data_IF_707074634899
#
_entry.id   IF_707074634899
#
_cell.length_a   1.000
_cell.length_b   1.000
_cell.length_c   1.000
_cell.angle_alpha   90.00
_cell.angle_beta   90.00
_cell.angle_gamma   90.00
#
_symmetry.space_group_name_H-M   'P 1'
#
loop_
_entity.id
_entity.type
_entity.pdbx_description
1 polymer ?
#
# COMPACT_ATOMS: atom_id res chain seq x y z
N UNK A 1 -1.22 -12.38 -25.14
CA UNK A 1 -0.75 -13.07 -24.03
C UNK A 1 0.30 -12.87 -23.69
N UNK A 2 1.57 -12.74 -24.42
CA UNK A 2 3.08 -11.96 -23.76
C UNK A 2 2.33 -10.76 -22.51
N UNK A 3 1.71 -10.02 -22.83
CA UNK A 3 1.86 -9.12 -21.04
C UNK A 3 1.30 -9.59 -20.01
N UNK A 4 0.74 -10.31 -19.88
CA UNK A 4 0.45 -11.23 -18.46
C UNK A 4 1.51 -11.73 -18.12
N UNK A 5 2.73 -12.38 -18.81
CA UNK A 5 3.53 -13.30 -18.86
C UNK A 5 4.60 -12.64 -18.19
N UNK A 6 4.99 -10.90 -19.22
CA UNK A 6 5.61 -10.00 -18.29
C UNK A 6 5.54 -9.15 -17.33
N UNK A 7 4.16 -9.33 -16.76
CA UNK A 7 3.70 -8.59 -15.42
C UNK A 7 4.03 -9.94 -14.35
N UNK A 8 3.86 -10.94 -14.78
CA UNK A 8 4.15 -11.59 -13.62
C UNK A 8 5.17 -12.22 -13.40
N UNK A 9 6.45 -11.91 -14.25
CA UNK A 9 7.61 -11.72 -14.12
C UNK A 9 8.15 -10.75 -13.61
N UNK A 10 7.81 -9.69 -13.70
CA UNK A 10 8.12 -8.42 -12.62
C UNK A 10 7.73 -8.72 -11.13
N UNK A 11 6.07 -9.11 -10.98
CA UNK A 11 6.28 -9.46 -9.80
C UNK A 11 7.14 -10.67 -8.80
N UNK A 12 7.80 -11.43 -9.96
CA UNK A 12 8.51 -12.50 -9.34
C UNK A 12 9.55 -11.74 -9.15
N UNK A 13 10.05 -10.93 -9.99
CA UNK A 13 11.79 -10.12 -9.74
C UNK A 13 11.42 -9.21 -8.92
N UNK A 14 10.36 -8.35 -8.47
CA UNK A 14 10.33 -7.72 -7.73
C UNK A 14 9.93 -8.57 -6.39
N UNK A 15 9.43 -9.61 -6.17
CA UNK A 15 9.92 -10.50 -4.91
C UNK A 15 11.00 -10.62 -5.00
N UNK A 16 11.65 -10.85 -5.41
CA UNK A 16 12.98 -11.30 -5.38
C UNK A 16 13.83 -10.42 -4.74
N UNK A 17 13.94 -9.20 -5.14
CA UNK A 17 14.55 -8.08 -4.45
C UNK A 17 14.19 -7.82 -3.08
N UNK A 18 13.22 -8.58 -2.57
CA UNK A 18 12.82 -8.43 -0.84
C UNK A 18 12.23 -7.43 -0.88
N UNK A 19 11.43 -6.44 -1.70
CA UNK A 19 11.14 -5.16 -1.59
C UNK A 19 9.87 -5.58 -0.99
N UNK A 20 9.10 -6.19 -1.52
CA UNK A 20 7.79 -7.01 -1.27
C UNK A 20 7.52 -7.31 0.35
N UNK A 21 8.84 -8.21 0.47
CA UNK A 21 8.74 -8.47 2.03
C UNK A 21 8.98 -7.60 2.98
N UNK A 22 9.92 -6.21 2.66
CA UNK A 22 10.09 -4.87 3.93
C UNK A 22 8.77 -4.33 3.60
N UNK A 23 8.04 -4.22 2.67
CA UNK A 23 6.53 -3.56 2.56
C UNK A 23 5.87 -4.18 3.48
N UNK A 24 5.80 -5.41 2.91
CA UNK A 24 4.62 -6.39 4.11
C UNK A 24 4.84 -6.43 5.58
N UNK A 25 5.90 -6.46 5.73
CA UNK A 25 6.65 -6.27 7.48
C UNK A 25 6.26 -4.52 7.74
N UNK A 26 6.50 -3.53 7.20
CA UNK A 26 6.49 -2.35 7.62
C UNK A 26 4.51 -2.21 7.92
N UNK A 27 3.52 -2.98 6.69
CA UNK A 27 2.26 -3.07 6.94
C UNK A 27 1.80 -3.81 8.10
N UNK A 28 2.36 -4.86 8.64
CA UNK A 28 2.20 -5.81 9.67
C UNK A 28 2.57 -5.34 10.91
N UNK A 29 3.81 -4.82 11.04
CA UNK A 29 4.02 -3.89 11.81
C UNK A 29 3.63 -2.55 12.40
N UNK A 30 2.93 -1.69 11.21
CA UNK A 30 2.11 -0.85 11.59
C UNK A 30 0.44 -1.05 11.97
N UNK A 31 -0.51 -2.26 11.58
CA UNK A 31 -1.10 -2.92 11.65
C UNK A 31 -1.49 -3.00 12.75
N UNK A 32 0.39 -3.73 13.58
CA UNK A 32 -0.06 -4.58 14.87
C UNK A 32 -0.04 -3.10 16.36
N UNK A 33 0.97 -2.41 15.94
CA UNK A 33 1.13 -1.03 16.33
C UNK A 33 -0.29 -0.42 16.87
N UNK A 34 -0.87 0.23 16.06
CA UNK A 34 -1.64 0.85 15.56
C UNK A 34 -2.84 -0.31 16.04
N UNK A 35 -2.89 -1.62 16.20
CA UNK A 35 -4.15 -2.11 17.23
C UNK A 35 -4.38 -2.24 18.38
N UNK A 36 -2.73 -2.29 18.63
CA UNK A 36 -2.15 -2.13 20.03
C UNK A 36 -2.76 -0.94 20.88
N UNK A 37 -2.31 -0.30 20.13
CA UNK A 37 -2.69 1.56 20.15
C UNK A 37 -4.17 2.19 20.66
N UNK A 38 -5.04 1.34 19.58
CA UNK A 38 -6.19 2.27 19.82
C UNK A 38 -6.76 1.05 21.06
N UNK A 39 -6.46 -0.50 21.49
CA UNK A 39 -6.85 -1.36 22.50
C UNK A 39 -6.50 -0.31 23.30
N UNK A 40 -4.81 0.06 24.32
CA UNK A 40 -4.94 0.41 25.37
C UNK A 40 -5.94 2.18 25.45
N UNK A 41 -6.06 2.53 24.32
CA UNK A 41 -7.06 4.36 24.34
C UNK A 41 -8.19 3.80 24.69
N UNK A 42 -8.82 2.75 23.65
CA UNK A 42 -10.24 2.58 24.47
C UNK A 42 -10.54 1.91 25.68
N UNK A 43 -9.44 1.19 26.17
CA UNK A 43 -9.70 0.86 27.48
C UNK A 43 -9.74 1.94 28.81
N UNK A 44 -8.57 2.91 28.32
CA UNK A 44 -8.28 4.07 29.29
C UNK A 44 -9.72 4.91 29.27
N UNK A 45 -9.88 5.34 28.09
CA UNK A 45 -11.21 6.00 27.68
C UNK A 45 -12.63 5.34 28.06
N UNK A 46 -13.31 3.80 28.40
CA UNK A 46 -13.92 3.26 29.17
C UNK A 46 -13.33 3.36 30.75
N UNK A 47 -12.49 3.39 31.24
CA UNK A 47 -12.10 3.39 32.60
C UNK A 47 -12.67 4.75 33.22
N UNK A 48 -12.72 5.76 32.78
CA UNK A 48 -12.74 7.13 32.69
C UNK A 48 -14.01 7.77 32.65
N UNK A 49 -15.10 6.48 32.00
CA UNK A 49 -16.41 6.74 32.15
C UNK A 49 -16.63 8.15 30.96
N UNK A 50 -15.93 8.38 30.33
CA UNK A 50 -15.95 9.24 29.21
C UNK A 50 -17.58 9.00 28.46
N UNK A 51 -17.99 10.79 28.23
CA UNK A 51 -19.01 10.58 27.15
C UNK A 51 -19.06 9.75 25.94
N UNK A 52 -20.25 9.34 25.37
CA UNK A 52 -20.08 8.60 24.23
C UNK A 52 -19.56 9.27 23.11
N UNK A 53 -19.97 10.94 22.90
CA UNK A 53 -19.85 11.63 21.85
C UNK A 53 -18.26 11.68 22.13
N UNK A 54 -17.66 12.69 23.15
CA UNK A 54 -16.09 12.64 23.14
C UNK A 54 -15.57 11.23 23.11
N UNK A 55 -15.72 9.95 22.85
CA UNK A 55 -15.34 8.65 22.82
C UNK A 55 -15.11 8.74 21.17
N UNK A 56 -16.19 8.96 20.52
CA UNK A 56 -16.04 9.06 18.85
C UNK A 56 -15.53 9.63 18.51
N UNK A 57 -15.48 10.77 19.04
CA UNK A 57 -14.40 12.41 18.34
C UNK A 57 -12.86 11.70 18.55
N UNK A 58 -12.69 11.21 19.99
CA UNK A 58 -11.14 10.54 20.14
C UNK A 58 -10.81 9.69 18.82
N UNK A 59 -11.70 8.57 19.11
CA UNK A 59 -11.04 7.50 18.10
C UNK A 59 -11.11 8.12 16.48
N UNK A 60 -12.26 8.27 16.41
CA UNK A 60 -12.08 9.26 14.90
C UNK A 60 -10.91 9.41 14.92
N UNK A 61 -10.43 10.61 15.23
CA UNK A 61 -9.21 11.40 15.66
C UNK A 61 -8.40 10.65 15.12
N UNK A 62 -8.51 9.21 15.72
CA UNK A 62 -6.83 8.57 16.13
C UNK A 62 -6.97 7.19 14.98
N UNK A 63 -8.19 7.08 14.21
CA UNK A 63 -8.46 6.33 12.79
C UNK A 63 -7.35 7.34 11.82
N UNK A 64 -8.62 8.70 11.52
CA UNK A 64 -7.72 9.90 10.75
C UNK A 64 -6.44 9.61 10.46
N UNK A 65 -5.69 9.53 11.80
CA UNK A 65 -4.32 9.56 12.05
C UNK A 65 -3.92 8.12 11.75
N UNK A 66 -4.10 7.59 11.66
CA UNK A 66 -4.08 6.11 11.16
C UNK A 66 -3.65 5.72 9.34
N UNK A 67 -4.93 6.61 9.13
CA UNK A 67 -4.83 6.63 7.59
C UNK A 67 -3.81 7.19 6.91
N UNK A 68 -3.18 8.79 7.82
CA UNK A 68 -2.41 9.51 7.41
C UNK A 68 -1.16 8.71 7.01
N UNK A 69 -1.16 7.81 8.17
CA UNK A 69 0.74 6.82 7.76
C UNK A 69 -0.13 5.82 6.73
N UNK A 70 -0.93 5.23 6.77
CA UNK A 70 -1.43 4.18 5.61
C UNK A 70 -1.13 5.14 4.36
N UNK A 71 -1.34 6.39 3.90
CA UNK A 71 -1.30 7.53 3.27
C UNK A 71 0.54 7.20 2.97
N UNK A 72 1.11 7.62 3.84
CA UNK A 72 2.90 7.76 3.88
C UNK A 72 3.59 6.68 3.28
N UNK A 73 2.79 5.41 4.35
CA UNK A 73 3.38 3.50 3.82
C UNK A 73 3.06 3.71 2.18
N UNK A 74 1.97 4.26 1.83
CA UNK A 74 1.51 3.70 0.70
C UNK A 74 2.95 4.37 -0.34
N UNK A 75 2.91 6.02 -0.18
CA UNK A 75 3.84 6.90 -1.29
C UNK A 75 5.27 6.39 -0.85
N UNK A 76 5.95 5.87 0.54
CA UNK A 76 6.81 5.29 0.85
C UNK A 76 7.35 4.24 -0.31
N UNK A 77 6.16 3.02 -0.69
CA UNK A 77 6.46 1.86 -1.18
C UNK A 77 6.53 2.39 -2.70
N UNK A 78 5.40 2.98 -2.92
CA UNK A 78 5.21 4.02 -4.34
C UNK A 78 6.76 4.46 -4.85
N UNK A 79 7.19 5.09 -4.47
CA UNK A 79 8.53 6.12 -4.25
C UNK A 79 9.70 4.66 -4.47
N UNK A 80 10.37 3.88 -3.81
CA UNK A 80 11.03 2.72 -3.50
C UNK A 80 10.85 2.03 -4.83
N UNK A 81 9.57 1.37 -5.46
CA UNK A 81 9.25 0.89 -6.46
C UNK A 81 9.36 1.38 -7.75
N UNK A 82 9.10 2.45 -7.60
CA UNK A 82 9.87 3.54 -8.80
C UNK A 82 11.36 3.88 -9.14
N UNK A 83 11.73 3.69 -8.07
CA UNK A 83 13.39 3.76 -7.76
C UNK A 83 13.86 2.85 -8.07
N UNK A 84 13.62 1.38 -7.94
CA UNK A 84 14.06 0.36 -8.50
C UNK A 84 13.57 0.08 -10.26
N UNK A 85 12.37 0.12 -10.60
CA UNK A 85 12.09 0.47 -11.81
C UNK A 85 13.30 1.57 -12.35
N UNK A 86 13.63 2.72 -12.21
CA UNK A 86 15.17 2.88 -13.00
C UNK A 86 16.10 2.55 -12.84
N UNK A 87 16.35 1.55 -11.71
CA UNK A 87 17.11 1.36 -11.17
C UNK A 87 17.73 0.23 -12.23
N UNK A 88 16.74 -0.80 -12.55
CA UNK A 88 17.11 -1.75 -13.38
C UNK A 88 17.26 -1.52 -14.56
N UNK A 89 16.69 -0.21 -14.88
CA UNK A 89 17.51 0.11 -16.42
C UNK A 89 19.17 0.73 -16.54
N UNK A 90 19.70 1.07 -15.34
CA UNK A 90 20.97 1.26 -15.49
C UNK A 90 21.68 -0.21 -15.85
N UNK A 91 21.08 -1.13 -14.49
CA UNK A 91 21.95 -2.34 -14.50
C UNK A 91 22.03 -2.40 -15.72
N UNK A 92 20.93 -2.40 -16.75
CA UNK A 92 20.60 -2.96 -18.00
C UNK A 92 21.46 -2.49 -18.97
N UNK A 93 23.24 -2.43 -19.09
CA UNK A 93 23.85 -2.11 -19.99
C UNK A 93 23.83 -3.45 -20.75
N UNK A 94 22.69 -3.97 -20.90
CA UNK A 94 22.07 -5.27 -21.57
C UNK A 94 21.15 -4.48 -22.70
N UNK A 95 21.01 -3.32 -22.66
CA UNK A 95 19.84 -2.44 -23.63
C UNK A 95 20.79 -3.34 -25.52
N UNK A 96 22.03 -3.36 -25.27
CA UNK A 96 22.83 -4.42 -26.68
C UNK A 96 22.39 -5.33 -26.89
N UNK A 97 22.02 -6.54 -25.64
CA UNK A 97 21.33 -7.67 -26.02
C UNK A 97 20.28 -8.27 -25.96
N UNK A 98 19.26 -7.38 -26.06
CA UNK A 98 17.93 -7.39 -26.39
C UNK A 98 17.74 -7.18 -27.74
N UNK A 99 18.26 -6.90 -28.39
CA UNK A 99 17.89 -6.54 -30.11
C UNK A 99 18.08 -7.80 -30.96
N UNK A 100 18.07 -9.43 -30.36
CA UNK A 100 17.69 -10.30 -31.19
C UNK A 100 16.08 -11.15 -31.34
N UNK A 101 15.42 -10.29 -30.50
CA UNK A 101 14.12 -10.66 -30.22
C UNK A 101 13.44 -9.53 -30.54
N UNK A 102 11.95 -10.00 -31.58
CA UNK A 102 11.07 -9.00 -32.28
C UNK A 102 9.69 -8.69 -31.19
N UNK A 103 10.01 -8.13 -29.75
CA UNK A 103 9.10 -7.65 -28.84
C UNK A 103 9.46 -6.18 -28.98
N UNK A 104 7.97 -5.86 -29.11
CA UNK A 104 7.57 -4.37 -29.67
C UNK A 104 8.11 -3.41 -28.17
N UNK A 105 9.14 -2.71 -28.23
CA UNK A 105 9.33 -1.67 -26.81
C UNK A 105 8.24 -1.65 -25.64
N UNK A 106 6.99 -0.91 -26.25
CA UNK A 106 5.59 -0.74 -25.49
C UNK A 106 5.21 -2.01 -24.84
N UNK A 107 5.37 -2.83 -25.24
CA UNK A 107 4.77 -3.74 -24.65
C UNK A 107 5.10 -4.43 -23.25
N UNK A 108 6.87 -4.23 -23.10
CA UNK A 108 7.54 -4.44 -22.34
C UNK A 108 7.58 -3.46 -21.29
N UNK A 109 7.24 -2.28 -21.45
CA UNK A 109 6.98 -1.05 -20.60
C UNK A 109 5.81 -1.15 -19.92
N UNK A 110 4.38 -1.27 -20.61
CA UNK A 110 3.15 -1.84 -20.24
C UNK A 110 3.18 -2.72 -19.17
N UNK A 111 3.66 -4.05 -19.58
CA UNK A 111 3.89 -5.42 -18.73
C UNK A 111 4.28 -4.99 -17.63
N UNK A 112 5.28 -4.19 -17.21
CA UNK A 112 6.11 -3.84 -16.11
C UNK A 112 4.95 -2.78 -15.39
N UNK A 113 4.40 -1.75 -16.59
CA UNK A 113 3.88 -0.88 -15.68
C UNK A 113 2.53 -1.11 -15.01
N UNK A 114 2.43 -2.27 -15.44
CA UNK A 114 0.96 -3.11 -14.76
C UNK A 114 0.98 -3.87 -13.51
N UNK A 115 2.31 -4.49 -13.25
CA UNK A 115 2.89 -4.90 -12.58
C UNK A 115 2.68 -4.39 -11.18
N UNK A 116 3.63 -3.08 -11.70
CA UNK A 116 3.61 -2.08 -10.48
C UNK A 116 2.52 -1.48 -9.78
N UNK A 117 1.38 -1.13 -10.91
CA UNK A 117 0.28 -1.24 -10.34
C UNK A 117 -0.55 -2.11 -9.79
N UNK A 118 -0.56 -3.40 -9.78
CA UNK A 118 -1.15 -4.73 -9.06
C UNK A 118 -0.94 -4.65 -7.78
N UNK A 119 1.04 -4.52 -7.48
CA UNK A 119 1.35 -4.51 -6.36
C UNK A 119 0.72 -3.32 -5.65
N UNK A 120 0.63 -2.59 -5.75
CA UNK A 120 0.02 -0.96 -5.57
C UNK A 120 -1.13 -1.24 -4.79
N UNK A 121 -2.16 -1.24 -5.68
CA UNK A 121 -3.32 -2.09 -5.55
C UNK A 121 -3.49 -2.88 -3.92
N UNK A 122 -2.66 -3.76 -4.46
CA UNK A 122 -2.86 -5.12 -3.46
C UNK A 122 -2.52 -4.28 -1.59
N UNK A 123 -1.23 -3.86 -1.72
CA UNK A 123 -0.54 -3.35 -0.98
C UNK A 123 -1.40 -2.21 -0.09
N UNK A 124 -1.94 -0.81 -1.14
CA UNK A 124 -3.39 -0.09 -0.55
C UNK A 124 -4.48 -1.07 0.13
N UNK A 125 -5.03 -2.02 -0.67
CA UNK A 125 -5.98 -2.78 -0.13
C UNK A 125 -6.04 -3.33 1.31
N UNK A 126 -4.80 -4.00 1.18
CA UNK A 126 -4.17 -4.77 2.34
C UNK A 126 -3.79 -3.74 3.83
N UNK A 127 -3.33 -2.84 3.62
CA UNK A 127 -3.32 -1.59 4.53
C UNK A 127 -4.28 -0.66 5.48
N UNK A 128 -5.47 -0.77 4.29
CA UNK A 128 -6.44 0.33 4.43
C UNK A 128 -7.81 -0.67 4.41
N UNK A 129 -7.86 -1.79 4.35
CA UNK A 129 -9.13 -3.15 4.51
C UNK A 129 -8.23 -3.48 6.34
N UNK A 130 -6.55 -3.43 6.40
CA UNK A 130 -6.48 -3.96 7.39
C UNK A 130 -6.61 -3.17 8.77
N UNK A 131 -6.77 -1.89 8.72
CA UNK A 131 -6.90 -0.94 9.40
C UNK A 131 -7.79 -0.62 10.00
N UNK A 132 -9.14 -1.01 8.94
CA UNK A 132 -10.33 -0.81 9.05
C UNK A 132 -10.79 -1.99 9.61
N UNK A 133 -10.37 -3.07 9.55
CA UNK A 133 -10.89 -4.31 10.21
C UNK A 133 -10.59 -4.23 11.71
N UNK A 134 -9.15 -3.91 12.23
CA UNK A 134 -9.02 -3.51 13.31
C UNK A 134 -9.68 -2.73 14.06
N UNK A 135 -10.17 -1.73 13.24
CA UNK A 135 -10.80 -0.57 13.98
C UNK A 135 -12.51 -1.04 14.36
N UNK A 136 -13.05 -1.44 12.84
CA UNK A 136 -14.62 -2.10 13.19
C UNK A 136 -14.35 -3.01 14.04
N UNK A 137 -13.28 -4.02 14.51
CA UNK A 137 -13.33 -5.21 15.74
C UNK A 137 -13.37 -4.71 16.97
N UNK A 138 -13.29 -3.27 17.04
CA UNK A 138 -12.80 -2.77 18.65
C UNK A 138 -13.46 -1.55 18.53
N UNK A 139 -14.11 -0.81 18.23
CA UNK A 139 -15.29 0.64 17.90
C UNK A 139 -16.42 0.04 18.01
N UNK A 140 -16.94 -0.57 16.84
CA UNK A 140 -17.85 -1.29 16.31
C UNK A 140 -18.77 0.07 15.87
N UNK A 141 -17.84 0.87 14.87
CA UNK A 141 -18.63 1.79 14.41
C UNK A 141 -17.92 1.91 12.82
N UNK A 142 -18.83 2.02 11.76
CA UNK A 142 -18.77 1.86 10.60
C UNK A 142 -18.91 3.51 10.08
N UNK A 143 -17.46 4.24 9.89
CA UNK A 143 -17.75 5.29 9.18
C UNK A 143 -17.91 5.10 7.79
N UNK A 144 -19.02 6.01 7.68
CA UNK A 144 -19.52 6.37 6.11
C UNK A 144 -18.39 6.78 4.94
N UNK A 145 -18.03 6.38 4.03
CA UNK A 145 -17.31 7.06 3.11
C UNK A 145 -15.79 6.55 2.79
N UNK A 146 -15.31 5.31 3.68
CA UNK A 146 -14.06 4.60 3.76
C UNK A 146 -13.59 4.56 2.24
N UNK A 147 -14.84 3.97 1.46
CA UNK A 147 -14.70 3.50 -0.01
C UNK A 147 -13.93 5.04 -1.17
N UNK A 148 -14.44 6.31 -0.83
CA UNK A 148 -13.83 7.15 -1.37
C UNK A 148 -12.50 7.18 -0.99
N UNK A 149 -11.98 7.44 0.31
CA UNK A 149 -10.82 7.44 1.27
C UNK A 149 -9.95 6.25 0.30
N UNK A 150 -9.90 5.36 0.11
CA UNK A 150 -9.19 4.52 -0.53
C UNK A 150 -8.77 4.65 -1.99
N UNK A 151 -10.31 4.97 -2.50
CA UNK A 151 -10.05 5.20 -4.39
C UNK A 151 -9.48 6.54 -4.53
N UNK A 152 -8.96 8.17 -3.22
CA UNK A 152 -8.10 8.68 -3.70
C UNK A 152 -6.84 8.15 -3.55
N UNK A 153 -6.44 7.75 -2.66
CA UNK A 153 -5.58 6.88 -2.18
C UNK A 153 -4.54 6.20 -3.59
N UNK A 154 -5.21 5.34 -3.96
CA UNK A 154 -4.54 4.79 -5.09
C UNK A 154 -4.65 5.62 -6.37
N UNK A 155 -5.57 6.93 -6.59
CA UNK A 155 -5.38 7.74 -7.23
C UNK A 155 -4.06 8.72 -7.14
N UNK A 156 -3.67 9.14 -5.72
CA UNK A 156 -2.18 9.29 -5.35
C UNK A 156 -1.48 8.53 -5.72
N UNK A 157 -1.29 7.41 -5.33
CA UNK A 157 0.31 6.25 -5.93
C UNK A 157 -0.43 6.35 -7.70
N UNK A 158 -1.25 6.31 -8.28
CA UNK A 158 -1.04 6.19 -9.46
C UNK A 158 -0.10 7.48 -9.95
N UNK A 159 -0.12 8.95 -9.30
CA UNK A 159 0.07 10.02 -9.90
C UNK A 159 1.83 10.24 -9.54
N UNK A 160 2.33 9.12 -8.17
CA UNK A 160 3.38 9.33 -7.83
C UNK A 160 4.27 8.51 -8.73
N UNK A 161 3.35 7.28 -9.01
CA UNK A 161 4.15 6.86 -10.20
C UNK A 161 4.45 6.56 -11.66
N UNK A 162 3.68 8.05 -12.15
CA UNK A 162 3.92 8.77 -13.41
C UNK A 162 4.73 9.53 -13.55
#
# INVERSE_FOLDING_TARGET
MTILIIAQLTIQETQRRRILWLGLLMAISFLAVFGIGLHYIVAELDAIDMDRENMEIATGLLLSAGLYVVNFLIIMMTVLTSVTAISGEIDSHTIDTILTKPVRRWEVVLGKWLGFVGLLIVYVALLSGGLMLVFYLRTGFTISNVLAGSSMMILQGLAVLS
#
